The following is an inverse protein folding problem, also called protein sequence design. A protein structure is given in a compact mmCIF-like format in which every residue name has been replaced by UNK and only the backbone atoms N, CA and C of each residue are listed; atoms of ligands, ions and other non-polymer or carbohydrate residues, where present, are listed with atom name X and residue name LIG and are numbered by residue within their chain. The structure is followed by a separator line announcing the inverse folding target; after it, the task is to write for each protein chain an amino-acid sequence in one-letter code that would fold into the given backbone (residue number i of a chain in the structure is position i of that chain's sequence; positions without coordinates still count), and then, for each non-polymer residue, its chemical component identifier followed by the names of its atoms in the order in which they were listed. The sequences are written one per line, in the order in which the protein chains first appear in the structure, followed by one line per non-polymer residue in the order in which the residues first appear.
data_IF_399546869344
#
_entry.id   IF_399546869344
#
_cell.length_a   1.000
_cell.length_b   1.000
_cell.length_c   1.000
_cell.angle_alpha   90.00
_cell.angle_beta   90.00
_cell.angle_gamma   90.00
#
_symmetry.space_group_name_H-M   'P 1'
#
loop_
_entity.id
_entity.type
_entity.pdbx_description
1 polymer ?
#
# COMPACT_ATOMS: atom_id res chain seq x y z
N UNK A 1 -6.79 42.87 74.51
CA UNK A 1 -7.36 43.94 73.39
C UNK A 1 -6.45 43.68 71.80
N UNK A 2 -6.90 42.62 71.38
CA UNK A 2 -6.78 41.85 70.02
C UNK A 2 -5.84 42.34 68.87
N UNK A 3 -4.84 41.73 68.34
CA UNK A 3 -4.14 42.33 66.69
C UNK A 3 -4.78 42.98 65.78
N UNK A 4 -3.47 43.66 65.40
CA UNK A 4 -3.08 43.30 63.83
C UNK A 4 -2.02 44.56 63.35
N UNK A 5 -0.87 43.96 63.45
CA UNK A 5 0.61 44.56 62.36
C UNK A 5 -0.17 43.86 61.09
N UNK A 6 -1.05 44.61 60.30
CA UNK A 6 -0.68 44.27 59.22
C UNK A 6 0.25 44.37 57.89
N UNK A 7 0.79 43.40 57.84
CA UNK A 7 2.02 43.40 57.11
C UNK A 7 1.75 42.93 55.60
N UNK A 8 1.06 44.08 54.82
CA UNK A 8 1.13 43.97 53.32
C UNK A 8 2.49 43.38 52.56
N UNK A 9 2.31 42.00 52.66
CA UNK A 9 3.16 41.15 51.72
C UNK A 9 2.20 41.51 50.51
N UNK A 10 2.59 42.30 49.45
CA UNK A 10 2.36 42.21 48.10
C UNK A 10 2.46 40.97 47.54
N UNK A 11 2.14 40.65 46.35
CA UNK A 11 2.05 39.33 45.84
C UNK A 11 3.23 39.03 45.61
N UNK A 12 3.16 37.66 45.90
CA UNK A 12 4.90 36.91 45.92
C UNK A 12 4.85 36.64 44.50
N UNK A 13 6.15 37.15 43.96
CA UNK A 13 6.47 36.99 42.37
C UNK A 13 7.08 35.80 42.09
N UNK A 14 6.03 36.09 40.76
CA UNK A 14 6.01 34.51 40.06
C UNK A 14 7.60 33.85 39.76
N UNK A 15 7.41 32.29 40.10
CA UNK A 15 9.08 31.56 40.30
C UNK A 15 9.72 32.03 38.83
N UNK A 16 10.66 32.24 39.10
CA UNK A 16 11.50 32.75 38.38
C UNK A 16 11.86 31.46 36.73
N UNK A 17 11.44 30.64 37.49
CA UNK A 17 11.76 28.97 36.28
C UNK A 17 9.93 29.36 35.47
N UNK A 18 8.64 30.11 35.56
CA UNK A 18 8.07 30.29 34.94
C UNK A 18 8.13 30.89 33.78
N UNK A 19 8.95 32.38 33.74
CA UNK A 19 9.31 33.50 33.25
C UNK A 19 10.20 32.37 31.96
N UNK A 20 11.19 31.48 32.52
CA UNK A 20 12.11 30.80 31.46
C UNK A 20 11.84 29.63 30.46
N UNK A 21 10.58 29.24 30.89
CA UNK A 21 10.00 28.23 30.47
C UNK A 21 9.31 29.10 28.94
N UNK A 22 8.41 29.99 29.28
CA UNK A 22 7.53 31.01 28.37
C UNK A 22 8.49 31.38 27.05
N UNK A 23 9.42 32.23 27.95
CA UNK A 23 10.55 32.49 26.86
C UNK A 23 11.20 31.16 25.38
N UNK A 24 11.09 30.63 26.22
CA UNK A 24 11.70 29.13 25.56
C UNK A 24 10.45 28.77 24.49
N UNK A 25 8.88 29.14 24.87
CA UNK A 25 7.97 28.60 23.93
C UNK A 25 7.87 29.80 23.15
N UNK A 26 8.02 31.00 23.52
CA UNK A 26 8.01 31.92 22.50
C UNK A 26 9.31 32.00 21.71
N UNK A 27 10.16 31.31 21.92
CA UNK A 27 11.39 31.34 20.80
C UNK A 27 11.22 30.11 19.79
N UNK A 28 10.36 29.06 19.77
CA UNK A 28 10.12 27.51 19.83
C UNK A 28 8.80 28.47 18.34
N UNK A 29 7.49 29.02 18.66
CA UNK A 29 6.79 29.74 18.21
C UNK A 29 7.14 30.73 17.44
N UNK A 30 8.25 31.62 17.22
CA UNK A 30 8.74 32.53 15.99
C UNK A 30 9.81 31.61 15.41
N UNK A 31 10.68 30.87 15.66
CA UNK A 31 11.44 29.30 14.94
C UNK A 31 10.26 28.97 14.20
N UNK A 32 9.24 28.97 14.50
CA UNK A 32 7.73 28.41 13.49
C UNK A 32 8.05 26.82 13.47
N UNK A 33 8.70 26.62 14.92
CA UNK A 33 8.78 24.74 15.22
C UNK A 33 7.69 24.18 15.20
N UNK A 34 6.47 24.49 15.95
CA UNK A 34 5.23 23.93 15.63
C UNK A 34 5.02 23.84 14.58
N UNK A 35 4.78 24.55 13.57
CA UNK A 35 4.40 24.53 12.36
C UNK A 35 4.83 23.51 11.35
N UNK A 36 6.20 23.49 11.46
CA UNK A 36 6.91 22.39 11.24
C UNK A 36 6.90 21.13 11.56
N UNK A 37 6.65 20.92 13.13
CA UNK A 37 6.03 19.36 13.45
C UNK A 37 4.66 19.43 12.84
N UNK A 38 3.89 20.31 12.66
CA UNK A 38 2.61 19.70 12.71
C UNK A 38 2.35 19.54 11.14
N UNK A 39 3.18 20.04 9.91
CA UNK A 39 3.24 20.18 8.48
C UNK A 39 4.19 18.66 8.88
N UNK A 40 5.29 18.51 9.15
CA UNK A 40 5.40 16.45 8.94
C UNK A 40 4.45 15.80 9.41
N UNK A 41 3.69 15.69 10.83
CA UNK A 41 2.79 14.80 11.16
C UNK A 41 1.56 15.09 10.23
N UNK A 42 1.32 15.77 9.17
CA UNK A 42 0.31 16.18 8.33
C UNK A 42 0.94 15.24 6.73
N UNK A 43 1.72 15.31 6.71
CA UNK A 43 2.29 14.94 5.66
C UNK A 43 3.06 13.09 5.81
N UNK A 44 3.08 13.05 7.38
CA UNK A 44 3.13 11.31 7.77
C UNK A 44 1.95 10.93 7.97
N UNK A 45 0.82 11.20 8.20
CA UNK A 45 -0.68 10.70 7.77
C UNK A 45 -1.07 10.69 6.37
N UNK A 46 -0.38 11.58 5.50
CA UNK A 46 -0.67 11.31 4.30
C UNK A 46 -0.18 10.20 3.63
N UNK A 47 0.79 9.88 3.76
CA UNK A 47 2.04 8.53 3.60
C UNK A 47 1.48 7.26 3.89
N UNK A 48 0.99 7.25 5.11
CA UNK A 48 0.42 6.26 5.69
C UNK A 48 -0.87 6.05 5.06
N UNK A 49 -1.88 6.83 5.21
CA UNK A 49 -2.88 6.73 3.90
C UNK A 49 -2.68 6.21 2.52
N UNK A 50 -2.05 6.65 1.96
CA UNK A 50 -1.32 6.26 0.80
C UNK A 50 -0.66 4.89 0.50
N UNK A 51 0.23 4.43 2.02
CA UNK A 51 0.12 2.86 2.30
C UNK A 51 -0.58 1.65 2.30
N UNK A 52 -1.32 2.54 2.99
CA UNK A 52 -2.55 1.92 3.25
C UNK A 52 -3.34 1.04 2.15
N UNK A 53 -3.45 2.42 0.90
CA UNK A 53 -4.61 2.11 0.10
C UNK A 53 -3.96 1.26 -0.96
N UNK A 54 -2.85 1.20 -1.09
CA UNK A 54 -1.29 0.74 -1.84
C UNK A 54 -1.95 -0.74 -1.57
N UNK A 55 -1.51 -1.34 -0.56
CA UNK A 55 -2.03 -2.53 0.58
C UNK A 55 -2.85 -2.74 -0.24
N UNK A 56 -4.16 -2.41 -0.18
CA UNK A 56 -5.28 -3.18 -0.43
C UNK A 56 -5.27 -3.37 -1.80
N UNK A 57 -4.95 -2.24 -2.30
CA UNK A 57 -4.87 -3.05 -4.28
C UNK A 57 -3.77 -3.83 -4.19
N UNK A 58 -2.56 -4.05 -3.67
CA UNK A 58 -1.94 -5.35 -4.44
C UNK A 58 -2.35 -6.50 -4.04
N UNK A 59 -3.44 -6.14 -2.83
CA UNK A 59 -3.99 -7.50 -2.31
C UNK A 59 -5.13 -7.60 -3.25
N UNK A 60 -6.09 -6.72 -3.74
CA UNK A 60 -7.12 -7.32 -4.75
C UNK A 60 -6.32 -7.71 -6.55
N UNK A 61 -5.44 -7.11 -6.68
CA UNK A 61 -4.26 -7.81 -7.83
C UNK A 61 -3.59 -9.11 -7.46
N UNK A 62 -3.84 -9.24 -6.52
CA UNK A 62 -3.49 -10.98 -6.28
C UNK A 62 -4.25 -11.75 -6.49
N UNK A 63 -5.83 -11.51 -5.46
CA UNK A 63 -6.70 -12.26 -5.97
C UNK A 63 -7.26 -12.70 -7.02
N UNK A 64 -6.85 -11.65 -8.14
CA UNK A 64 -7.85 -11.28 -9.61
C UNK A 64 -6.55 -11.94 -10.23
N UNK A 65 -4.78 -12.15 -10.22
CA UNK A 65 -4.47 -13.19 -10.70
C UNK A 65 -4.47 -14.49 -10.31
N UNK A 66 -4.61 -14.65 -9.27
CA UNK A 66 -4.57 -15.86 -8.92
C UNK A 66 -6.20 -16.42 -8.99
N UNK A 67 -7.19 -15.79 -9.49
CA UNK A 67 -8.52 -16.23 -10.32
C UNK A 67 -8.21 -15.97 -11.79
N UNK A 68 -7.21 -15.13 -12.70
CA UNK A 68 -6.77 -15.56 -14.05
C UNK A 68 -6.04 -16.82 -13.90
N UNK A 69 -4.96 -17.38 -12.89
CA UNK A 69 -4.38 -18.57 -13.53
C UNK A 69 -5.58 -19.75 -12.62
N UNK A 70 -6.36 -19.56 -12.38
CA UNK A 70 -7.01 -20.60 -12.28
C UNK A 70 -8.15 -20.87 -13.56
N UNK A 71 -8.42 -19.47 -14.45
CA UNK A 71 -9.03 -19.84 -15.82
C UNK A 71 -8.19 -20.00 -16.75
N UNK A 72 -7.15 -19.94 -16.39
CA UNK A 72 -5.74 -20.67 -17.69
C UNK A 72 -5.80 -21.41 -17.37
N UNK A 73 -5.61 -22.64 -16.19
CA UNK A 73 -5.45 -23.96 -16.11
C UNK A 73 -6.73 -24.83 -16.34
N UNK A 74 -7.91 -24.09 -16.38
CA UNK A 74 -9.07 -24.71 -16.62
C UNK A 74 -8.57 -24.73 -18.33
N UNK A 75 -8.78 -23.99 -19.00
CA UNK A 75 -8.49 -23.69 -20.50
C UNK A 75 -7.64 -24.83 -20.99
N UNK A 76 -6.16 -24.72 -20.17
CA UNK A 76 -5.32 -25.69 -20.70
C UNK A 76 -5.86 -27.28 -20.32
N UNK A 77 -6.76 -26.94 -19.38
CA UNK A 77 -7.26 -28.68 -18.70
C UNK A 77 -7.95 -29.47 -20.38
N UNK A 78 -8.90 -28.23 -20.61
CA UNK A 78 -9.84 -28.53 -21.77
C UNK A 78 -9.07 -28.50 -22.80
N UNK A 79 -8.27 -27.90 -23.55
CA UNK A 79 -7.35 -28.50 -24.48
C UNK A 79 -6.72 -29.44 -24.41
N UNK A 80 -5.88 -29.97 -23.14
CA UNK A 80 -5.41 -31.02 -23.36
C UNK A 80 -6.59 -32.51 -23.22
N UNK A 81 -7.51 -32.35 -22.87
CA UNK A 81 -8.69 -33.32 -23.08
C UNK A 81 -9.02 -33.23 -24.97
N UNK A 82 -9.32 -32.30 -25.25
CA UNK A 82 -9.96 -32.08 -26.37
C UNK A 82 -8.85 -32.81 -27.62
N UNK A 83 -7.38 -32.14 -27.00
CA UNK A 83 -6.13 -32.47 -28.24
C UNK A 83 -6.23 -34.66 -27.92
N UNK A 84 -6.54 -35.15 -27.01
CA UNK A 84 -5.83 -36.48 -26.53
C UNK A 84 -7.31 -37.27 -27.34
N UNK A 85 -8.52 -36.58 -27.22
CA UNK A 85 -9.75 -37.15 -28.21
C UNK A 85 -9.72 -37.10 -29.67
N UNK A 86 -8.84 -35.75 -30.01
CA UNK A 86 -9.05 -35.21 -31.72
C UNK A 86 -7.74 -35.00 -31.60
N UNK A 87 -6.55 -36.14 -32.02
CA UNK A 87 -5.22 -36.07 -32.47
C UNK A 87 -5.32 -35.02 -33.70
N UNK A 88 -4.93 -33.50 -33.20
CA UNK A 88 -4.05 -32.55 -34.38
C UNK A 88 -2.56 -32.44 -34.60
N UNK A 89 -2.09 -32.07 -35.94
CA UNK A 89 -1.43 -32.22 -36.00
C UNK A 89 -0.34 -30.87 -35.04
N UNK A 90 1.00 -30.69 -34.84
CA UNK A 90 1.74 -30.02 -34.35
C UNK A 90 1.64 -28.59 -35.25
N UNK A 91 1.77 -28.78 -36.55
CA UNK A 91 2.29 -27.53 -37.28
C UNK A 91 1.04 -27.16 -37.79
N UNK A 92 -0.44 -28.15 -38.13
CA UNK A 92 -1.70 -27.16 -38.31
C UNK A 92 -2.51 -26.62 -37.02
N UNK A 93 -2.48 -27.23 -35.79
CA UNK A 93 -2.49 -26.20 -34.72
C UNK A 93 -2.22 -24.94 -34.61
N UNK A 94 -0.30 -24.95 -34.77
CA UNK A 94 0.36 -23.74 -35.07
C UNK A 94 0.05 -22.60 -35.91
N UNK A 95 -0.34 -23.43 -37.01
CA UNK A 95 -1.30 -22.19 -38.46
C UNK A 95 -2.20 -21.57 -38.06
N UNK A 96 -2.94 -22.33 -37.41
CA UNK A 96 -4.53 -22.20 -37.14
C UNK A 96 -4.23 -20.99 -36.22
N UNK A 97 -3.65 -21.00 -34.68
CA UNK A 97 -4.02 -20.40 -33.59
C UNK A 97 -3.05 -18.70 -33.80
N UNK A 98 -2.21 -19.26 -34.76
CA UNK A 98 -1.17 -18.10 -35.21
C UNK A 98 -1.31 -16.46 -34.55
N UNK A 99 -2.88 -16.04 -35.43
CA UNK A 99 -2.94 -14.98 -35.42
C UNK A 99 -4.82 -15.26 -34.65
N UNK A 100 -4.93 -15.92 -33.66
CA UNK A 100 -6.08 -16.30 -32.74
C UNK A 100 -6.07 -15.26 -31.86
N UNK A 101 -4.64 -15.57 -30.77
CA UNK A 101 -4.24 -15.06 -29.79
C UNK A 101 -2.77 -15.45 -29.14
N UNK A 102 -1.70 -14.67 -28.89
CA UNK A 102 -1.10 -14.52 -28.32
C UNK A 102 -0.83 -15.76 -27.36
N UNK A 103 -1.63 -15.27 -26.15
CA UNK A 103 -2.07 -16.31 -24.88
C UNK A 103 -2.49 -17.60 -25.29
N UNK A 104 -3.00 -17.88 -25.98
CA UNK A 104 -4.15 -19.68 -26.35
C UNK A 104 -2.78 -20.10 -27.38
N UNK A 105 -1.87 -19.42 -28.16
CA UNK A 105 -0.80 -19.75 -29.20
C UNK A 105 0.36 -20.42 -27.90
N UNK A 106 0.76 -19.47 -26.81
CA UNK A 106 1.38 -20.37 -25.63
C UNK A 106 1.09 -21.71 -25.28
N UNK A 107 -0.57 -21.63 -24.90
CA UNK A 107 -0.89 -22.69 -23.99
C UNK A 107 -0.78 -23.98 -25.13
N UNK A 108 -1.56 -23.45 -25.80
CA UNK A 108 -1.23 -24.94 -27.01
C UNK A 108 -0.25 -25.30 -27.50
N UNK A 109 0.85 -24.57 -27.33
CA UNK A 109 2.34 -25.45 -27.95
C UNK A 109 3.24 -26.08 -26.21
N UNK A 110 2.73 -25.23 -25.37
CA UNK A 110 2.91 -26.28 -24.23
C UNK A 110 2.62 -27.78 -24.04
N UNK A 111 1.05 -27.40 -24.18
CA UNK A 111 0.23 -28.60 -24.44
C UNK A 111 0.75 -29.75 -24.97
N UNK A 112 1.09 -29.49 -26.45
CA UNK A 112 1.57 -30.16 -27.66
C UNK A 112 2.66 -30.90 -27.14
N UNK A 113 3.76 -29.74 -26.54
CA UNK A 113 5.31 -30.42 -26.51
C UNK A 113 5.25 -31.32 -25.09
N UNK A 114 4.37 -30.98 -24.08
CA UNK A 114 3.71 -31.49 -23.18
C UNK A 114 3.48 -33.51 -23.52
N UNK A 115 2.65 -33.44 -24.21
CA UNK A 115 1.99 -34.47 -25.25
C UNK A 115 2.70 -35.15 -26.09
N UNK A 116 3.73 -34.96 -26.58
CA UNK A 116 4.92 -35.55 -27.46
C UNK A 116 5.70 -36.44 -26.72
N UNK A 117 6.12 -36.27 -25.50
CA UNK A 117 6.81 -37.34 -24.82
C UNK A 117 5.62 -38.67 -24.37
#
# INVERSE_FOLDING_TARGET
MSDQDGKDQGPEPAPEGAKAHQVFLDLLEESGFFQQINNLEESLKAITAELQSFGENAKERMEETENLSAHVLVCESILAVMLKKYPIDAGDLKAEIKDRSPTVQALALNLVEKAGK
#
